data_IF_420885837125
#
_entry.id   IF_420885837125
#
_cell.length_a   1.000
_cell.length_b   1.000
_cell.length_c   1.000
_cell.angle_alpha   90.00
_cell.angle_beta   90.00
_cell.angle_gamma   90.00
#
_symmetry.space_group_name_H-M   'P 1'
#
loop_
_entity.id
_entity.type
_entity.pdbx_description
1 polymer ?
#
# COMPACT_ATOMS: atom_id res chain seq x y z
N UNK A 1 -16.73 11.91 1.31
CA UNK A 1 -17.25 10.74 1.60
C UNK A 1 -16.45 9.37 -0.09
N UNK A 2 -17.37 10.02 -1.22
CA UNK A 2 -16.65 9.30 -2.18
C UNK A 2 -15.01 9.02 -2.13
N UNK A 3 -14.12 9.91 -1.82
CA UNK A 3 -12.56 9.76 -1.91
C UNK A 3 -12.47 8.50 -0.44
N UNK A 4 -13.42 8.67 0.47
CA UNK A 4 -12.81 7.94 1.56
C UNK A 4 -12.65 6.56 1.42
N UNK A 5 -14.43 6.07 0.55
CA UNK A 5 -14.66 4.79 -0.17
C UNK A 5 -13.46 4.90 -0.71
N UNK A 6 -13.08 5.35 -1.86
CA UNK A 6 -12.57 4.79 -3.10
C UNK A 6 -10.61 4.54 -2.68
N UNK A 7 -10.45 5.07 -2.06
CA UNK A 7 -9.06 4.78 -0.77
C UNK A 7 -9.27 3.26 -0.16
N UNK A 8 -10.62 3.24 0.71
CA UNK A 8 -10.73 2.05 1.47
C UNK A 8 -10.74 0.97 0.43
N UNK A 9 -11.28 1.34 -0.44
CA UNK A 9 -11.69 -0.19 -1.75
C UNK A 9 -10.23 -0.30 -2.72
N UNK A 10 -9.26 0.81 -2.53
CA UNK A 10 -8.18 0.49 -3.32
C UNK A 10 -7.57 -0.30 -2.42
N UNK A 11 -7.27 -0.04 -1.12
CA UNK A 11 -6.46 -1.01 0.47
C UNK A 11 -7.23 -2.65 -0.14
N UNK A 12 -8.23 -2.44 -0.07
CA UNK A 12 -9.29 -3.81 -0.29
C UNK A 12 -8.12 -4.43 -1.31
N UNK A 13 -8.44 -4.03 -2.58
CA UNK A 13 -7.92 -4.52 -3.65
C UNK A 13 -6.39 -4.79 -3.58
N UNK A 14 -5.46 -4.36 -3.22
CA UNK A 14 -3.94 -4.38 -2.84
C UNK A 14 -3.94 -5.60 -1.84
N UNK A 15 -4.63 -5.76 -0.75
CA UNK A 15 -4.49 -6.51 0.46
C UNK A 15 -5.39 -7.60 -0.42
N UNK A 16 -6.23 -7.44 -1.37
CA UNK A 16 -6.78 -9.22 -1.72
C UNK A 16 -5.71 -9.54 -2.75
N UNK A 17 -5.07 -8.89 -3.40
CA UNK A 17 -4.32 -9.43 -4.55
C UNK A 17 -2.92 -9.56 -4.15
N UNK A 18 -2.42 -8.97 -3.01
CA UNK A 18 -1.60 -9.72 -2.06
C UNK A 18 -1.78 -11.44 -1.52
N UNK A 19 -2.85 -10.82 -0.76
CA UNK A 19 -3.27 -12.62 -0.25
C UNK A 19 -3.51 -13.59 -1.21
N UNK A 20 -4.15 -13.67 -2.49
CA UNK A 20 -4.29 -14.18 -3.34
C UNK A 20 -2.96 -14.95 -4.06
N UNK A 21 -1.94 -13.69 -4.32
CA UNK A 21 -0.88 -13.70 -4.62
C UNK A 21 0.38 -14.61 -4.18
N UNK A 22 -0.16 -14.42 -2.84
CA UNK A 22 0.42 -15.63 -1.49
C UNK A 22 0.01 -17.03 -1.74
N UNK A 23 -1.34 -17.01 -1.97
CA UNK A 23 -2.23 -18.06 -1.62
C UNK A 23 -1.60 -18.93 -3.16
N UNK A 24 -1.15 -18.19 -4.43
CA UNK A 24 -0.86 -19.24 -5.34
C UNK A 24 0.64 -18.93 -5.12
N UNK A 25 2.02 -18.84 -4.75
CA UNK A 25 2.68 -18.52 -4.52
C UNK A 25 3.47 -20.05 -3.51
N UNK A 26 2.48 -20.76 -2.37
CA UNK A 26 2.49 -21.24 -1.53
C UNK A 26 1.99 -22.66 -2.03
N UNK A 27 1.24 -22.67 -3.26
CA UNK A 27 1.13 -23.97 -4.05
C UNK A 27 2.46 -24.27 -4.45
N UNK A 28 3.28 -23.57 -5.06
CA UNK A 28 4.57 -23.57 -5.84
C UNK A 28 5.94 -23.99 -4.43
N UNK A 29 5.51 -23.40 -3.26
CA UNK A 29 6.47 -23.10 -1.95
C UNK A 29 5.69 -23.64 -0.14
N UNK A 30 5.66 -24.49 -0.55
CA UNK A 30 4.47 -24.80 0.87
C UNK A 30 5.53 -24.70 2.21
N UNK A 31 6.39 -24.64 2.02
CA UNK A 31 7.31 -23.67 3.36
C UNK A 31 6.73 -22.17 3.71
N UNK A 32 6.30 -21.68 2.73
CA UNK A 32 5.34 -19.89 3.13
C UNK A 32 4.17 -20.08 3.96
N UNK A 33 4.22 -20.03 5.61
CA UNK A 33 2.76 -19.70 6.22
C UNK A 33 2.28 -18.43 5.83
N UNK A 34 0.65 -18.92 5.64
CA UNK A 34 0.06 -17.77 4.97
C UNK A 34 -1.33 -17.92 6.14
N UNK A 35 -2.55 -16.63 6.33
CA UNK A 35 -3.69 -17.18 7.07
C UNK A 35 -4.65 -18.02 6.19
N UNK A 36 -4.64 -19.42 6.95
CA UNK A 36 -5.95 -19.76 6.00
C UNK A 36 -7.32 -19.48 5.13
N UNK A 37 -8.08 -19.60 4.42
CA UNK A 37 -9.41 -18.58 3.95
C UNK A 37 -10.12 -18.84 5.03
N UNK A 38 -10.08 -18.81 6.15
CA UNK A 38 -11.67 -19.22 7.32
C UNK A 38 -11.75 -17.37 7.10
N UNK A 39 -13.11 -17.59 7.54
CA UNK A 39 -14.22 -16.36 7.63
C UNK A 39 -13.35 -15.32 8.56
N UNK A 40 -12.88 -15.52 9.69
CA UNK A 40 -12.04 -14.72 10.70
C UNK A 40 -11.41 -13.68 9.80
N UNK A 41 -10.35 -14.86 8.71
CA UNK A 41 -9.41 -14.16 8.13
C UNK A 41 -9.37 -13.29 7.55
N UNK A 42 -10.44 -13.64 6.60
CA UNK A 42 -10.73 -12.72 5.07
C UNK A 42 -11.63 -11.83 6.11
N UNK A 43 -12.16 -11.31 6.95
CA UNK A 43 -12.63 -10.56 7.54
C UNK A 43 -11.61 -9.51 8.02
N UNK A 44 -10.30 -10.68 8.55
CA UNK A 44 -9.08 -9.68 9.27
C UNK A 44 -8.50 -8.78 7.85
N UNK A 45 -8.32 -9.69 6.47
CA UNK A 45 -7.43 -8.85 5.42
C UNK A 45 -8.44 -7.67 5.48
N UNK A 46 -9.92 -7.83 4.99
CA UNK A 46 -10.96 -6.96 4.38
C UNK A 46 -10.55 -5.78 5.69
N UNK A 47 -11.30 -5.61 6.55
CA UNK A 47 -10.40 -5.17 7.55
C UNK A 47 -9.27 -4.12 7.12
N UNK A 48 -8.30 -4.95 7.91
CA UNK A 48 -6.72 -4.25 7.63
C UNK A 48 -6.28 -3.65 5.96
N UNK A 49 -6.36 -4.32 5.19
CA UNK A 49 -6.44 -3.58 3.71
C UNK A 49 -7.05 -2.36 3.74
N UNK A 50 -8.37 -2.45 4.29
CA UNK A 50 -9.64 -1.01 4.11
C UNK A 50 -9.08 -0.04 4.69
N UNK A 51 -8.45 0.09 5.88
CA UNK A 51 -8.00 1.16 7.23
C UNK A 51 -6.93 1.13 6.90
N UNK A 52 -5.86 0.24 6.23
CA UNK A 52 -4.73 0.91 5.35
C UNK A 52 -4.91 1.78 4.35
N UNK A 53 -6.05 1.90 3.19
CA UNK A 53 -5.93 2.76 2.41
C UNK A 53 -6.51 4.31 2.46
N UNK A 54 -7.43 4.10 3.67
CA UNK A 54 -8.26 5.48 4.33
C UNK A 54 -6.92 5.67 4.84
N UNK A 55 -6.13 4.83 5.89
CA UNK A 55 -4.57 5.90 6.14
C UNK A 55 -3.85 6.63 5.76
N UNK A 56 -3.83 6.03 4.09
CA UNK A 56 -2.67 6.56 3.09
C UNK A 56 -3.26 8.02 2.57
N UNK A 57 -4.49 8.00 2.21
CA UNK A 57 -5.81 9.42 2.08
C UNK A 57 -5.02 10.27 3.32
N UNK A 58 -5.13 9.68 4.94
CA UNK A 58 -4.91 10.86 5.49
C UNK A 58 -3.86 11.19 5.72
N UNK A 59 -2.71 10.35 5.43
CA UNK A 59 -1.17 10.85 5.24
C UNK A 59 -0.90 11.65 3.92
N UNK A 60 -1.53 11.30 2.99
CA UNK A 60 -1.55 12.32 2.18
C UNK A 60 -2.40 13.74 2.20
N UNK A 61 -2.70 13.69 2.95
CA UNK A 61 -3.47 15.35 3.27
C UNK A 61 -2.64 15.64 4.44
N UNK A 62 -1.74 15.22 4.85
CA UNK A 62 -0.33 15.94 6.14
C UNK A 62 0.38 16.12 5.22
N UNK A 63 0.14 17.33 4.19
CA UNK A 63 1.29 18.47 3.76
C UNK A 63 2.36 19.23 4.15
N UNK A 64 2.36 19.20 5.43
CA UNK A 64 3.30 19.58 6.00
C UNK A 64 4.39 19.28 6.73
N UNK A 65 4.49 17.50 6.13
CA UNK A 65 5.82 16.84 6.38
C UNK A 65 6.20 16.48 5.01
N UNK A 66 7.78 16.75 4.64
CA UNK A 66 8.44 16.50 3.43
C UNK A 66 8.27 14.91 3.36
N UNK A 67 8.63 15.19 1.74
CA UNK A 67 8.14 13.62 1.19
C UNK A 67 8.73 12.43 2.00
N UNK A 68 10.51 12.22 1.90
CA UNK A 68 10.79 11.64 3.07
C UNK A 68 10.26 11.11 4.56
N UNK A 69 9.77 12.20 4.78
CA UNK A 69 9.16 11.67 6.10
C UNK A 69 8.08 11.09 6.69
N UNK A 70 7.33 11.71 5.37
CA UNK A 70 5.99 10.75 4.94
C UNK A 70 5.55 9.09 4.78
N UNK A 71 6.97 9.04 3.86
CA UNK A 71 7.39 7.99 3.56
C UNK A 71 7.70 7.04 4.85
N UNK A 72 8.42 7.29 5.50
CA UNK A 72 8.82 6.82 7.04
C UNK A 72 7.78 6.80 7.84
N UNK A 73 6.70 7.83 8.33
CA UNK A 73 5.49 7.92 8.89
C UNK A 73 4.66 6.85 8.40
N UNK A 74 4.23 6.91 7.00
CA UNK A 74 3.49 5.79 6.45
C UNK A 74 3.83 4.40 6.45
N UNK A 75 4.79 4.29 6.60
CA UNK A 75 5.69 2.70 6.72
C UNK A 75 5.49 2.34 8.17
N UNK A 76 6.26 3.33 9.17
CA UNK A 76 5.79 3.18 10.48
C UNK A 76 4.79 2.46 10.72
N UNK A 77 3.16 3.32 10.53
CA UNK A 77 2.04 3.31 10.86
C UNK A 77 1.13 1.89 10.19
N UNK A 78 1.96 1.84 8.86
CA UNK A 78 1.11 0.50 8.39
C UNK A 78 1.81 -0.80 8.86
N UNK A 79 3.38 -0.66 9.01
CA UNK A 79 3.76 -1.63 9.84
C UNK A 79 2.77 -2.22 11.04
N UNK A 80 2.73 -0.98 12.08
CA UNK A 80 1.48 -0.85 13.14
C UNK A 80 0.71 -1.69 13.25
N UNK A 81 -0.29 -1.07 11.59
CA UNK A 81 -1.54 -1.68 11.72
C UNK A 81 -1.50 -3.36 11.43
N UNK A 82 -0.14 -3.59 10.77
CA UNK A 82 -0.25 -4.72 10.17
C UNK A 82 0.17 -6.02 11.83
N UNK A 83 1.33 -5.51 12.91
CA UNK A 83 1.61 -6.00 14.20
C UNK A 83 -0.33 -5.75 15.04
N UNK A 84 -0.61 -4.78 15.01
CA UNK A 84 -2.01 -4.80 15.98
C UNK A 84 -3.38 -5.81 15.39
N UNK A 85 -3.03 -5.74 13.89
CA UNK A 85 -3.92 -6.61 13.19
C UNK A 85 -3.63 -8.46 13.61
N UNK A 86 -2.61 -8.60 13.17
CA UNK A 86 -1.76 -9.56 13.61
C UNK A 86 -2.11 -10.48 14.87
N UNK A 87 -1.91 -9.53 15.88
CA UNK A 87 -2.16 -9.87 17.60
C UNK A 87 -3.61 -9.97 17.80
N UNK A 88 -4.36 -9.30 16.95
CA UNK A 88 -5.91 -9.43 17.28
C UNK A 88 -6.57 -10.25 16.61
N UNK A 89 -6.27 -11.37 16.25
CA UNK A 89 -6.60 -12.37 15.27
C UNK A 89 -5.80 -13.54 15.16
N UNK A 90 -4.87 -13.43 15.66
CA UNK A 90 -3.96 -14.84 16.23
C UNK A 90 -2.86 -14.87 15.68
N UNK A 91 -2.68 -14.43 14.28
CA UNK A 91 -1.27 -14.43 13.67
C UNK A 91 -0.17 -14.07 14.41
N UNK A 92 0.08 -13.52 15.53
CA UNK A 92 1.15 -13.23 16.55
C UNK A 92 2.63 -13.91 15.98
N UNK A 93 2.33 -15.38 15.82
CA UNK A 93 3.83 -16.17 15.08
C UNK A 93 4.20 -16.05 14.21
N UNK A 94 3.24 -15.07 13.33
CA UNK A 94 4.11 -15.16 11.89
C UNK A 94 4.60 -13.65 11.63
N UNK A 95 4.69 -12.93 12.82
CA UNK A 95 5.29 -11.59 12.98
C UNK A 95 6.68 -12.25 13.42
N UNK A 96 7.07 -13.32 14.03
CA UNK A 96 8.33 -14.02 14.22
C UNK A 96 9.23 -14.14 12.50
N UNK A 97 8.43 -14.58 11.43
CA UNK A 97 9.05 -14.80 10.65
C UNK A 97 9.73 -13.65 9.35
N UNK A 98 10.81 -13.73 9.37
CA UNK A 98 12.03 -13.10 8.55
C UNK A 98 11.05 -12.57 7.37
N UNK A 99 10.46 -13.38 6.40
CA UNK A 99 10.01 -13.53 5.48
C UNK A 99 8.63 -12.97 5.14
N UNK A 100 7.73 -12.50 6.04
CA UNK A 100 7.04 -12.04 6.06
C UNK A 100 7.03 -9.92 6.18
N UNK A 101 8.14 -10.12 6.65
CA UNK A 101 8.71 -8.70 6.70
C UNK A 101 9.76 -8.62 5.77
N UNK A 102 10.50 -9.25 4.88
CA UNK A 102 10.82 -9.15 3.55
C UNK A 102 9.23 -8.82 2.34
N UNK A 103 8.51 -9.42 2.17
CA UNK A 103 7.52 -9.45 1.59
C UNK A 103 6.97 -8.13 2.06
N UNK A 104 6.37 -7.65 3.04
CA UNK A 104 5.94 -6.45 3.18
C UNK A 104 6.82 -5.36 3.24
N UNK A 105 8.02 -5.02 2.93
CA UNK A 105 9.24 -4.19 2.57
C UNK A 105 9.16 -4.08 0.74
N UNK A 106 9.20 -5.56 0.17
CA UNK A 106 9.18 -5.48 -1.09
C UNK A 106 7.93 -4.92 -1.94
N UNK A 107 6.73 -5.38 -0.90
CA UNK A 107 5.44 -4.44 -1.58
C UNK A 107 5.62 -3.62 -1.26
N UNK A 108 5.81 -2.64 -0.36
CA UNK A 108 5.84 -1.48 0.49
C UNK A 108 6.74 -0.45 -1.00
N UNK A 109 8.23 -1.02 -1.21
CA UNK A 109 8.78 -0.24 -1.65
C UNK A 109 8.53 -0.48 -3.60
N UNK A 110 7.25 -1.83 -3.82
CA UNK A 110 7.03 -1.40 -5.20
C UNK A 110 6.00 -0.29 -5.41
N UNK A 111 5.32 -0.24 -4.61
CA UNK A 111 4.06 0.42 -4.59
C UNK A 111 4.12 1.88 -4.68
N UNK A 112 5.41 2.46 -3.66
CA UNK A 112 6.16 3.60 -3.32
C UNK A 112 6.59 3.84 -4.95
N UNK A 113 7.67 3.33 -5.15
CA UNK A 113 8.57 3.65 -6.68
C UNK A 113 7.65 3.43 -8.11
N UNK A 114 6.66 2.47 -7.80
CA UNK A 114 5.15 2.61 -8.87
C UNK A 114 4.97 4.57 -8.53
N UNK A 115 4.90 5.01 -7.49
CA UNK A 115 3.92 6.11 -6.96
C UNK A 115 4.72 7.48 -7.19
N UNK A 116 6.36 6.95 -7.30
CA UNK A 116 7.37 8.04 -7.59
C UNK A 116 7.14 8.30 -8.81
N UNK A 117 7.21 6.93 -9.75
CA UNK A 117 7.26 7.02 -10.87
C UNK A 117 5.78 7.93 -11.71
N UNK A 118 5.16 7.52 -11.43
CA UNK A 118 3.73 8.12 -11.52
C UNK A 118 3.71 9.74 -11.53
N UNK A 119 3.85 10.29 -10.56
CA UNK A 119 4.37 11.29 -10.02
C UNK A 119 5.68 12.27 -11.05
N UNK A 120 6.67 11.51 -11.55
CA UNK A 120 7.66 11.85 -12.24
C UNK A 120 6.99 12.44 -13.51
N UNK A 121 6.04 11.46 -14.45
CA UNK A 121 5.49 10.89 -15.25
C UNK A 121 4.26 12.53 -15.77
N UNK A 122 3.31 12.83 -14.21
CA UNK A 122 2.62 13.37 -14.83
C UNK A 122 3.43 15.23 -14.24
N UNK A 123 4.45 15.07 -13.77
CA UNK A 123 5.20 16.28 -14.16
C UNK A 123 5.89 17.06 -15.31
N UNK A 124 6.66 15.57 -16.11
CA UNK A 124 6.83 15.91 -17.35
C UNK A 124 5.76 16.50 -18.11
N UNK A 125 4.24 15.42 -18.04
CA UNK A 125 3.53 15.78 -18.77
C UNK A 125 3.03 17.36 -18.74
N UNK A 126 3.07 17.93 -17.28
CA UNK A 126 2.50 19.22 -17.12
C UNK A 126 3.85 20.08 -17.75
N UNK A 127 4.98 19.97 -17.82
CA UNK A 127 6.13 20.80 -18.14
C UNK A 127 5.78 20.70 -19.47
N UNK A 128 5.69 19.85 -20.27
CA UNK A 128 5.40 19.52 -21.96
C UNK A 128 4.24 20.72 -22.24
N UNK A 129 2.87 20.45 -21.31
CA UNK A 129 2.08 21.13 -22.14
C UNK A 129 2.31 22.83 -21.74
N UNK A 130 3.49 23.18 -20.66
CA UNK A 130 3.52 24.52 -20.20
C UNK A 130 4.09 25.18 -21.50
N UNK A 131 4.99 24.00 -22.01
CA UNK A 131 6.13 24.20 -23.17
C UNK A 131 5.42 24.95 -24.46
N UNK A 132 4.24 24.12 -24.69
CA UNK A 132 3.39 24.00 -25.90
C UNK A 132 2.74 25.13 -25.72
N UNK A 133 2.16 25.55 -24.90
CA UNK A 133 1.54 26.56 -24.26
C UNK A 133 3.03 28.00 -24.85
N UNK A 134 3.52 28.30 -24.18
CA UNK A 134 4.52 29.21 -24.33
C UNK A 134 5.09 29.07 -25.93
N UNK A 135 5.14 27.97 -26.65
CA UNK A 135 5.46 28.08 -28.41
C UNK A 135 4.27 28.38 -28.97
N UNK A 136 3.11 28.42 -28.36
CA UNK A 136 1.74 28.77 -29.23
C UNK A 136 1.47 30.15 -28.51
N UNK A 137 1.69 30.76 -28.07
CA UNK A 137 1.83 32.20 -27.58
C UNK A 137 3.11 33.17 -27.55
N UNK A 138 3.75 32.38 -28.33
CA UNK A 138 5.50 33.42 -28.22
C UNK A 138 5.33 33.77 -30.16
N UNK A 139 4.27 33.31 -30.81
CA UNK A 139 3.89 33.95 -32.03
C UNK A 139 2.80 34.80 -32.17
#
# INVERSE_FOLDING_TARGET
MKRLIDYFVSGMRTASFFYLSMMVLTQFYPGITYPEPMIKNILALFLMGGIMGVLTLILEKLEFLAFSIRVGVHLLVTATILVLTSLFFGWGSALWSPLLWFFFLLIYGLIWLYQIWQTHKLTQRINQALEDKRQKTGH
#
